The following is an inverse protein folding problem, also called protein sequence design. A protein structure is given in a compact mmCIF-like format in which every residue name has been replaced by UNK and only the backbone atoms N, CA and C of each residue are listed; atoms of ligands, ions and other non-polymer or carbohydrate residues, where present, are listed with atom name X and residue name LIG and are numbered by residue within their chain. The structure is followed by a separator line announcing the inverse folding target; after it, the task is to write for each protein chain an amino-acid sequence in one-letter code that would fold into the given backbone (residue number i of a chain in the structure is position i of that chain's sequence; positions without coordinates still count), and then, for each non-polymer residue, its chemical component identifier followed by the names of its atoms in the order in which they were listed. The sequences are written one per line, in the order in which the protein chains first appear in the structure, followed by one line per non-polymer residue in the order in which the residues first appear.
data_IF_906784788975
#
_entry.id   IF_906784788975
#
_cell.length_a   1.000
_cell.length_b   1.000
_cell.length_c   1.000
_cell.angle_alpha   90.00
_cell.angle_beta   90.00
_cell.angle_gamma   90.00
#
_symmetry.space_group_name_H-M   'P 1'
#
loop_
_entity.id
_entity.type
_entity.pdbx_description
1 polymer ?
#
# COMPACT_ATOMS: atom_id res chain seq x y z
N UNK A 1 60.90 -51.05 -0.57
CA UNK A 1 60.11 -51.13 -1.25
C UNK A 1 58.96 -50.69 -0.51
N UNK A 2 58.39 -49.19 -1.23
CA UNK A 2 56.81 -48.92 -1.00
C UNK A 2 56.56 -48.29 0.23
N UNK A 3 56.76 -47.52 -0.05
CA UNK A 3 55.60 -45.97 0.18
C UNK A 3 54.45 -46.35 0.32
N UNK A 4 53.43 -46.17 1.19
CA UNK A 4 52.07 -45.52 1.33
C UNK A 4 51.51 -45.06 2.84
N UNK A 5 51.48 -43.66 2.91
CA UNK A 5 50.90 -43.14 4.16
C UNK A 5 50.33 -42.01 3.31
N UNK A 6 48.87 -41.89 2.87
CA UNK A 6 48.45 -40.62 2.32
C UNK A 6 47.17 -40.43 2.45
N UNK A 7 46.18 -39.23 3.15
CA UNK A 7 44.73 -39.02 2.71
C UNK A 7 43.56 -39.62 3.70
N UNK A 8 43.28 -39.05 4.98
CA UNK A 8 42.49 -39.03 6.11
C UNK A 8 42.88 -37.63 7.03
N UNK A 9 42.73 -36.62 6.78
CA UNK A 9 42.54 -35.85 7.70
C UNK A 9 41.80 -34.40 6.76
N UNK A 10 41.46 -34.37 5.75
CA UNK A 10 41.03 -32.87 5.62
C UNK A 10 39.47 -32.64 5.18
N UNK A 11 38.75 -33.85 5.71
CA UNK A 11 36.65 -33.50 5.37
C UNK A 11 36.41 -32.98 6.85
N UNK A 12 36.74 -33.03 7.96
CA UNK A 12 36.53 -33.16 9.62
C UNK A 12 36.62 -31.29 9.72
N UNK A 13 37.53 -30.60 9.89
CA UNK A 13 37.89 -29.48 9.64
C UNK A 13 37.05 -28.42 9.09
N UNK A 14 36.30 -29.03 7.45
CA UNK A 14 35.34 -27.75 7.00
C UNK A 14 33.63 -27.93 7.82
N UNK A 15 33.90 -29.25 8.76
CA UNK A 15 32.05 -29.15 9.00
C UNK A 15 32.33 -27.57 10.38
N UNK A 16 33.04 -27.49 10.74
CA UNK A 16 32.88 -26.81 12.24
C UNK A 16 33.54 -24.91 11.97
N UNK A 17 33.21 -24.85 10.56
CA UNK A 17 33.77 -23.28 10.69
C UNK A 17 32.65 -22.53 10.25
N UNK A 18 31.43 -23.82 9.75
CA UNK A 18 29.69 -23.51 9.60
C UNK A 18 28.76 -22.88 10.83
N UNK A 19 29.14 -23.27 11.93
CA UNK A 19 28.55 -23.08 13.37
C UNK A 19 28.24 -21.63 13.86
N UNK A 20 29.09 -20.70 13.28
CA UNK A 20 28.68 -19.04 14.15
C UNK A 20 27.79 -18.92 13.09
N UNK A 21 27.81 -18.81 12.06
CA UNK A 21 26.81 -18.24 10.74
C UNK A 21 25.18 -18.56 11.16
N UNK A 22 25.25 -20.14 11.38
CA UNK A 22 24.17 -20.70 11.90
C UNK A 22 23.43 -20.02 13.31
N UNK A 23 24.39 -19.78 13.98
CA UNK A 23 24.06 -19.44 15.65
C UNK A 23 23.37 -18.01 15.44
N UNK A 24 24.04 -17.01 14.74
CA UNK A 24 23.78 -15.53 14.61
C UNK A 24 21.97 -15.36 13.56
N UNK A 25 22.11 -16.45 12.42
CA UNK A 25 21.01 -16.61 11.87
C UNK A 25 19.81 -16.59 12.30
N UNK A 26 20.15 -17.99 13.53
CA UNK A 26 18.69 -18.43 14.27
C UNK A 26 18.61 -17.38 15.58
N UNK A 27 19.52 -16.66 15.93
CA UNK A 27 19.32 -15.72 17.00
C UNK A 27 18.39 -14.64 16.73
N UNK A 28 18.67 -13.76 15.29
CA UNK A 28 18.06 -12.90 14.50
C UNK A 28 16.55 -13.16 14.41
N UNK A 29 16.39 -14.69 13.95
CA UNK A 29 15.08 -15.24 13.36
C UNK A 29 14.38 -15.15 14.70
N UNK A 30 14.59 -15.69 15.77
CA UNK A 30 14.48 -15.82 17.13
C UNK A 30 13.40 -14.32 17.68
N UNK A 31 14.96 -13.46 17.26
CA UNK A 31 13.77 -11.76 17.29
C UNK A 31 13.29 -11.32 16.82
N UNK A 32 13.29 -11.07 15.57
CA UNK A 32 11.86 -10.70 14.85
C UNK A 32 10.56 -11.59 15.30
N UNK A 33 10.41 -13.26 15.01
CA UNK A 33 9.28 -13.78 15.29
C UNK A 33 8.95 -13.34 16.93
N UNK A 34 9.40 -12.61 17.77
CA UNK A 34 9.02 -12.36 19.07
C UNK A 34 9.13 -10.73 19.40
N UNK A 35 9.05 -9.98 17.89
CA UNK A 35 8.29 -8.59 18.14
C UNK A 35 6.80 -8.75 17.84
N UNK A 36 6.03 -7.86 18.95
CA UNK A 36 5.15 -7.40 18.39
C UNK A 36 5.16 -6.61 16.97
N UNK A 37 3.83 -6.44 16.36
CA UNK A 37 3.80 -5.55 14.96
C UNK A 37 4.06 -4.63 14.99
N UNK A 38 3.46 -3.39 15.97
CA UNK A 38 4.10 -2.22 16.42
C UNK A 38 5.58 -2.30 16.46
N UNK A 39 6.29 -3.14 17.00
CA UNK A 39 8.23 -2.97 17.04
C UNK A 39 8.71 -3.56 16.14
N UNK A 40 7.83 -4.44 15.21
CA UNK A 40 8.35 -5.06 13.84
C UNK A 40 8.54 -4.03 12.64
N UNK A 41 7.17 -3.13 12.81
CA UNK A 41 6.72 -2.08 11.91
C UNK A 41 8.20 -0.69 12.00
N UNK A 42 8.87 -0.16 12.87
CA UNK A 42 9.81 0.55 13.22
C UNK A 42 11.33 0.30 13.24
N UNK A 43 11.61 -1.56 12.41
CA UNK A 43 12.12 -2.23 12.54
C UNK A 43 13.42 -1.52 10.57
N UNK A 44 14.62 -1.17 11.19
CA UNK A 44 15.25 -0.88 9.90
C UNK A 44 15.07 -1.98 8.55
N UNK A 45 14.26 -1.76 7.48
CA UNK A 45 13.86 -2.66 6.62
C UNK A 45 15.07 -3.06 5.20
N UNK A 46 16.24 -2.06 5.61
CA UNK A 46 17.25 -1.86 4.90
C UNK A 46 18.59 -2.85 5.62
N UNK A 47 18.48 -2.88 6.68
CA UNK A 47 19.40 -3.86 7.62
C UNK A 47 18.76 -5.21 8.08
N UNK A 48 17.28 -5.42 8.00
CA UNK A 48 16.82 -6.62 8.69
C UNK A 48 16.77 -7.67 7.28
N UNK A 49 17.01 -9.19 7.74
CA UNK A 49 16.86 -9.75 7.02
C UNK A 49 15.81 -10.23 5.94
N UNK A 50 16.21 -10.64 4.60
CA UNK A 50 15.29 -10.30 3.27
C UNK A 50 14.11 -10.86 3.37
N UNK A 51 13.98 -12.62 4.63
CA UNK A 51 12.70 -12.99 5.01
C UNK A 51 11.83 -12.44 6.01
N UNK A 52 12.35 -11.19 6.65
CA UNK A 52 11.23 -10.00 7.32
C UNK A 52 11.04 -9.02 6.82
N UNK A 53 11.77 -8.54 5.60
CA UNK A 53 11.55 -7.23 4.83
C UNK A 53 9.65 -6.96 4.68
N UNK A 54 9.46 -7.93 4.01
CA UNK A 54 7.67 -8.07 3.73
C UNK A 54 6.51 -7.24 5.12
N UNK A 55 7.31 -8.52 5.60
CA UNK A 55 6.68 -8.53 7.16
C UNK A 55 6.86 -6.91 8.19
N UNK A 56 8.09 -6.31 7.92
CA UNK A 56 7.96 -5.34 8.59
C UNK A 56 7.20 -3.78 8.01
N UNK A 57 7.22 -4.26 6.31
CA UNK A 57 6.44 -3.38 5.57
C UNK A 57 5.14 -3.98 5.81
N UNK A 58 4.90 -4.77 6.01
CA UNK A 58 2.98 -5.16 6.29
C UNK A 58 2.60 -4.61 7.63
N UNK A 59 3.61 -4.19 8.82
CA UNK A 59 3.28 -4.06 9.80
C UNK A 59 3.46 -2.73 9.93
N UNK A 60 4.45 -1.57 9.08
CA UNK A 60 4.45 -0.18 9.24
C UNK A 60 3.03 -0.19 7.94
N UNK A 61 2.39 -0.64 7.34
CA UNK A 61 1.16 -0.46 6.55
C UNK A 61 -0.22 -0.50 7.21
N UNK A 62 0.04 -1.32 8.15
CA UNK A 62 -1.13 -1.53 9.13
C UNK A 62 -1.55 -0.05 9.95
N UNK A 63 -0.09 0.56 10.29
CA UNK A 63 -0.29 1.89 11.21
C UNK A 63 -0.55 2.42 10.42
N UNK A 64 0.04 2.85 9.17
CA UNK A 64 0.17 3.97 8.08
C UNK A 64 -1.74 3.71 7.67
N UNK A 65 -1.92 3.25 7.67
CA UNK A 65 -3.96 2.68 7.06
C UNK A 65 -4.69 2.66 8.50
N UNK A 66 -4.23 2.78 9.01
CA UNK A 66 -5.14 3.10 10.68
C UNK A 66 -5.81 4.60 11.15
N UNK A 67 -4.39 5.62 10.18
CA UNK A 67 -4.79 7.17 9.86
C UNK A 67 -5.38 7.69 8.88
N UNK A 68 -5.87 9.07 8.87
CA UNK A 68 -5.97 9.47 7.16
C UNK A 68 -4.64 10.23 6.74
N UNK A 69 -4.53 10.71 5.89
CA UNK A 69 -3.31 11.34 5.46
C UNK A 69 -3.18 12.27 4.10
N UNK A 70 -2.10 12.86 3.97
CA UNK A 70 -2.40 13.38 2.52
C UNK A 70 -0.29 13.30 1.82
N UNK A 71 -0.07 13.20 0.39
CA UNK A 71 0.89 13.57 0.44
C UNK A 71 1.36 15.13 -0.85
N UNK A 72 2.04 16.05 0.01
CA UNK A 72 1.87 17.25 -0.49
C UNK A 72 0.80 17.68 -0.85
N UNK A 73 -0.38 17.61 0.14
CA UNK A 73 -1.95 18.14 0.10
C UNK A 73 -2.61 17.69 -1.04
N UNK A 74 -2.03 16.87 -1.73
CA UNK A 74 -3.20 16.30 -3.34
C UNK A 74 -4.18 16.55 -2.89
N UNK A 75 -4.70 15.10 -1.22
CA UNK A 75 -6.02 14.68 -0.96
C UNK A 75 -6.30 15.76 0.07
N UNK A 76 -7.68 15.67 -0.01
CA UNK A 76 -8.48 15.75 1.17
C UNK A 76 -9.77 15.56 1.12
N UNK A 77 -10.86 15.38 2.20
CA UNK A 77 -12.34 14.64 2.34
C UNK A 77 -13.23 15.81 2.69
N UNK A 78 -14.87 15.70 2.22
CA UNK A 78 -15.82 16.59 3.02
C UNK A 78 -16.99 15.58 3.29
N UNK A 79 -17.25 15.78 4.51
CA UNK A 79 -17.81 15.09 5.23
C UNK A 79 -19.97 15.43 4.44
N UNK A 80 -20.64 13.99 4.34
CA UNK A 80 -21.94 14.42 4.17
C UNK A 80 -22.68 15.98 4.34
N UNK A 81 -22.33 17.06 5.48
CA UNK A 81 -22.62 18.03 5.94
C UNK A 81 -21.77 19.26 5.19
N UNK A 82 -21.24 19.16 4.13
CA UNK A 82 -20.41 19.97 3.56
C UNK A 82 -19.05 20.33 4.68
N UNK A 83 -18.84 20.00 5.62
CA UNK A 83 -17.99 19.75 6.10
C UNK A 83 -15.98 19.43 5.63
N UNK A 84 -15.39 20.31 5.24
CA UNK A 84 -14.13 19.84 4.55
C UNK A 84 -13.22 19.82 5.70
N UNK A 85 -12.62 18.54 5.68
CA UNK A 85 -11.43 18.55 6.36
C UNK A 85 -10.02 17.99 5.96
N UNK A 86 -9.19 18.77 5.81
CA UNK A 86 -7.96 18.84 5.15
C UNK A 86 -6.80 17.76 6.47
N UNK A 87 -5.91 17.04 5.76
CA UNK A 87 -5.43 15.56 6.03
C UNK A 87 -3.92 15.94 6.27
N UNK A 88 -3.30 15.73 7.67
CA UNK A 88 -2.14 15.45 7.89
C UNK A 88 -1.09 15.05 6.86
N UNK A 89 0.47 15.82 6.47
CA UNK A 89 0.96 15.34 5.81
C UNK A 89 1.69 13.81 5.92
N UNK A 90 1.19 13.02 4.97
CA UNK A 90 2.45 12.01 5.64
C UNK A 90 3.94 12.02 6.16
N UNK A 91 4.95 12.56 5.90
CA UNK A 91 5.73 12.93 6.25
C UNK A 91 5.91 13.48 7.75
N UNK A 92 5.08 13.80 8.14
CA UNK A 92 4.80 14.64 9.66
C UNK A 92 4.42 13.50 10.49
N UNK A 93 3.09 11.97 9.43
CA UNK A 93 2.93 11.47 11.15
C UNK A 93 3.75 10.09 10.90
N UNK A 94 4.39 9.93 9.62
CA UNK A 94 5.66 8.87 9.54
C UNK A 94 6.99 9.73 9.32
N UNK A 95 7.54 9.95 10.33
CA UNK A 95 9.18 10.71 9.93
C UNK A 95 9.85 9.44 9.05
N UNK A 96 10.35 9.74 8.06
CA UNK A 96 11.47 8.51 7.40
C UNK A 96 10.81 7.76 7.00
N UNK A 97 9.60 7.27 6.72
CA UNK A 97 8.75 6.04 6.39
C UNK A 97 8.58 6.33 4.79
N UNK A 98 9.03 5.46 3.94
CA UNK A 98 8.33 5.64 2.45
C UNK A 98 7.11 5.41 2.37
N UNK A 99 6.49 6.20 1.33
CA UNK A 99 5.03 6.37 1.47
C UNK A 99 4.26 4.79 0.54
N UNK A 100 3.45 4.33 1.15
CA UNK A 100 3.34 3.05 0.42
C UNK A 100 3.04 2.51 -1.28
N UNK A 101 3.41 1.53 -1.93
CA UNK A 101 3.66 1.53 -3.30
C UNK A 101 3.18 0.78 -3.67
N UNK A 102 2.27 0.12 -4.79
CA UNK A 102 2.34 -0.92 -5.75
C UNK A 102 3.36 -1.77 -5.77
N UNK A 103 2.97 -3.00 -5.75
CA UNK A 103 4.34 -3.75 -5.91
C UNK A 103 4.38 -3.72 -7.83
N UNK A 104 5.68 -3.84 -8.01
CA UNK A 104 5.97 -3.88 -9.80
C UNK A 104 5.52 -4.22 -10.55
N UNK A 105 4.65 -5.78 -10.37
CA UNK A 105 3.99 -6.73 -11.08
C UNK A 105 2.64 -6.12 -11.32
N UNK A 106 2.49 -5.96 -9.90
CA UNK A 106 0.85 -5.32 -9.75
C UNK A 106 0.33 -4.24 -10.42
N UNK A 107 1.29 -3.17 -10.46
CA UNK A 107 1.13 -2.06 -11.01
C UNK A 107 1.29 -2.05 -12.51
N UNK A 108 1.74 -2.99 -12.95
CA UNK A 108 1.93 -3.16 -14.69
C UNK A 108 0.57 -3.98 -14.86
N UNK A 109 0.03 -4.53 -14.00
CA UNK A 109 -1.18 -5.65 -14.30
C UNK A 109 -2.10 -4.31 -14.12
N UNK A 110 -2.36 -3.28 -13.51
CA UNK A 110 -3.03 -2.10 -13.23
C UNK A 110 -2.92 -1.34 -14.66
N UNK A 111 -1.89 -0.84 -14.96
CA UNK A 111 -1.91 -0.03 -16.45
C UNK A 111 -2.03 -0.85 -17.29
N UNK A 112 -2.14 -2.57 -17.71
CA UNK A 112 -2.59 -3.59 -18.69
C UNK A 112 -4.10 -3.77 -19.12
N UNK A 113 -4.59 -3.91 -17.83
CA UNK A 113 -5.78 -4.16 -17.42
C UNK A 113 -6.76 -3.71 -18.72
N UNK A 114 -7.45 -4.81 -19.58
CA UNK A 114 -8.23 -4.17 -20.78
C UNK A 114 -9.50 -3.95 -20.56
N UNK A 115 -9.84 -3.03 -19.59
CA UNK A 115 -10.79 -2.33 -19.19
C UNK A 115 -10.98 -1.02 -20.07
N UNK A 116 -12.25 -1.25 -21.15
CA UNK A 116 -12.77 -0.30 -22.05
C UNK A 116 -12.65 0.96 -22.05
N UNK A 117 -11.27 1.60 -21.81
CA UNK A 117 -11.05 2.87 -20.98
C UNK A 117 -10.46 3.62 -22.59
N UNK A 118 -11.46 4.79 -22.68
CA UNK A 118 -10.45 5.58 -23.60
C UNK A 118 -9.37 7.02 -22.92
N UNK A 119 -8.19 6.31 -23.19
CA UNK A 119 -7.14 7.06 -22.49
C UNK A 119 -6.64 8.14 -23.77
N UNK A 120 -7.50 8.43 -24.26
CA UNK A 120 -7.99 9.97 -25.16
C UNK A 120 -8.94 10.44 -24.63
N UNK A 121 -9.89 10.34 -23.54
CA UNK A 121 -10.64 11.53 -22.83
C UNK A 121 -9.89 11.53 -21.60
N UNK A 122 -9.10 13.15 -21.35
CA UNK A 122 -8.48 13.63 -20.06
C UNK A 122 -9.63 13.48 -18.86
N UNK A 123 -10.42 12.15 -18.80
CA UNK A 123 -11.43 13.13 -17.88
C UNK A 123 -11.68 11.49 -16.88
N UNK A 124 -11.99 11.65 -15.11
CA UNK A 124 -12.61 10.93 -14.46
C UNK A 124 -14.17 10.54 -14.94
N UNK A 125 -14.61 9.28 -14.92
CA UNK A 125 -15.86 8.91 -15.77
C UNK A 125 -15.91 7.68 -14.92
N UNK A 126 -16.17 7.58 -13.49
CA UNK A 126 -16.72 5.62 -13.11
C UNK A 126 -18.03 6.29 -12.47
N UNK A 127 -19.04 5.17 -12.32
CA UNK A 127 -19.91 4.99 -12.17
C UNK A 127 -20.15 3.31 -11.87
N UNK A 128 -20.35 2.74 -10.46
CA UNK A 128 -20.55 1.06 -10.57
C UNK A 128 -20.54 0.78 -9.45
N UNK A 129 -20.90 -0.63 -9.02
CA UNK A 129 -20.79 -1.54 -7.91
C UNK A 129 -19.51 -1.72 -7.57
N UNK A 130 -18.56 -1.53 -6.85
CA UNK A 130 -17.07 -1.85 -6.22
C UNK A 130 -17.36 -3.15 -5.03
N UNK A 131 -16.69 -4.07 -5.23
CA UNK A 131 -17.18 -4.92 -4.14
C UNK A 131 -15.57 -4.41 -2.70
N UNK A 132 -15.91 -3.68 -1.67
CA UNK A 132 -15.43 -3.35 -0.72
C UNK A 132 -14.59 -4.73 0.04
N UNK A 133 -13.57 -4.60 -0.08
CA UNK A 133 -12.71 -5.56 0.79
C UNK A 133 -12.30 -5.22 2.24
N UNK A 134 -12.12 -6.07 3.35
CA UNK A 134 -11.40 -5.53 4.63
C UNK A 134 -10.10 -4.79 4.29
N UNK A 135 -9.63 -3.65 4.49
CA UNK A 135 -7.72 -3.43 4.00
C UNK A 135 -7.31 -4.80 4.57
N UNK A 136 -6.35 -4.94 3.67
CA UNK A 136 -5.22 -6.21 4.21
C UNK A 136 -3.96 -5.35 4.53
N UNK A 137 -3.31 -6.10 5.67
CA UNK A 137 -2.41 -5.66 6.62
C UNK A 137 -0.88 -5.45 5.16
N UNK A 138 -0.87 -5.86 4.06
CA UNK A 138 -0.06 -6.09 3.41
C UNK A 138 0.17 -4.95 2.15
N UNK A 139 -0.93 -4.13 2.32
CA UNK A 139 -1.23 -2.62 1.66
C UNK A 139 -2.29 -2.31 1.10
N UNK A 140 -2.45 -1.64 0.80
CA UNK A 140 -3.68 -0.67 0.10
C UNK A 140 -4.14 -1.38 -0.65
N UNK A 141 -5.88 -1.71 -1.12
CA UNK A 141 -6.55 -2.35 -1.79
C UNK A 141 -6.50 -1.75 -3.13
N UNK A 142 -6.13 -2.79 -4.10
CA UNK A 142 -6.52 -2.67 -5.32
C UNK A 142 -6.94 -1.31 -6.29
N UNK A 143 -6.76 -0.80 -6.91
CA UNK A 143 -7.40 0.34 -7.36
C UNK A 143 -8.67 -0.42 -8.06
N UNK A 144 -10.00 -0.17 -8.33
CA UNK A 144 -11.09 -0.30 -9.02
C UNK A 144 -11.31 0.32 -10.54
N UNK A 145 -10.94 1.59 -10.17
CA UNK A 145 -11.19 2.52 -11.45
C UNK A 145 -9.34 3.30 -11.96
N UNK A 146 -9.28 3.32 -13.26
CA UNK A 146 -7.96 3.81 -13.10
C UNK A 146 -8.53 4.96 -14.06
N UNK A 147 -6.98 6.25 -14.19
CA UNK A 147 -8.27 7.15 -15.25
C UNK A 147 -6.97 8.07 -15.56
N UNK A 148 -6.77 9.10 -16.61
CA UNK A 148 -6.00 10.19 -16.58
C UNK A 148 -6.92 11.51 -16.61
N UNK A 149 -7.23 12.40 -15.85
CA UNK A 149 -7.67 13.84 -16.10
C UNK A 149 -6.96 15.13 -16.02
N UNK A 150 -7.73 15.97 -16.64
CA UNK A 150 -7.02 17.34 -16.82
C UNK A 150 -7.90 18.34 -15.95
N UNK A 151 -8.69 17.65 -15.59
CA UNK A 151 -9.43 18.27 -14.49
C UNK A 151 -8.58 18.94 -12.93
N UNK A 152 -8.91 20.62 -12.51
CA UNK A 152 -8.40 20.81 -10.99
C UNK A 152 -9.01 19.84 -10.10
N UNK A 153 -10.09 19.10 -10.16
CA UNK A 153 -10.12 17.77 -8.89
C UNK A 153 -10.94 16.79 -9.36
N UNK A 154 -10.45 15.91 -9.63
CA UNK A 154 -11.39 14.30 -8.95
C UNK A 154 -11.45 13.87 -7.85
N UNK A 155 -13.35 13.64 -7.83
CA UNK A 155 -13.83 13.39 -6.51
C UNK A 155 -14.25 11.97 -6.54
N UNK A 156 -14.47 11.41 -5.45
CA UNK A 156 -14.65 9.80 -5.12
C UNK A 156 -16.01 9.76 -4.17
N UNK A 157 -16.61 9.05 -4.37
CA UNK A 157 -18.07 9.25 -3.60
C UNK A 157 -18.18 7.61 -3.24
N UNK A 158 -18.85 7.02 -1.78
CA UNK A 158 -19.60 6.23 -2.10
C UNK A 158 -20.81 6.48 -1.28
N UNK A 159 -21.57 6.06 -2.76
CA UNK A 159 -23.19 6.82 -2.94
C UNK A 159 -23.93 5.80 -2.18
N UNK A 160 -23.38 4.43 -2.07
CA UNK A 160 -24.04 3.56 -1.33
C UNK A 160 -23.51 2.50 -0.09
N UNK A 161 -23.57 2.64 1.02
CA UNK A 161 -21.95 0.86 1.46
C UNK A 161 -23.17 0.13 1.88
N UNK A 162 -22.30 -1.05 1.70
CA UNK A 162 -22.70 -2.40 2.82
C UNK A 162 -23.05 -1.90 4.37
N UNK A 163 -21.79 -1.27 4.55
CA UNK A 163 -22.29 -0.72 6.06
C UNK A 163 -22.10 0.54 6.01
N UNK A 164 -21.36 1.27 7.41
CA UNK A 164 -21.37 2.29 7.85
C UNK A 164 -20.84 3.39 7.24
N UNK A 165 -19.32 2.96 6.95
CA UNK A 165 -18.22 3.59 5.51
C UNK A 165 -17.74 2.90 5.35
N UNK A 166 -16.79 3.52 4.55
CA UNK A 166 -15.68 3.08 3.39
C UNK A 166 -14.32 4.01 4.03
N UNK A 167 -13.20 3.54 3.36
CA UNK A 167 -12.01 3.98 3.16
C UNK A 167 -11.84 4.14 1.49
N UNK A 168 -10.71 5.51 1.44
CA UNK A 168 -10.73 5.86 0.15
C UNK A 168 -9.45 6.12 -0.11
N UNK A 169 -8.85 6.04 -1.74
CA UNK A 169 -7.46 6.36 -1.75
C UNK A 169 -7.10 6.65 -3.14
N UNK A 170 -5.95 7.35 -3.45
CA UNK A 170 -5.63 7.19 -4.80
C UNK A 170 -4.15 7.00 -4.97
N UNK A 171 -3.94 6.41 -6.20
CA UNK A 171 -2.17 5.77 -6.72
C UNK A 171 -2.02 6.91 -7.95
N UNK A 172 -0.91 7.51 -7.42
CA UNK A 172 0.02 7.44 -9.18
C UNK A 172 0.56 6.74 -9.26
N UNK A 173 -0.61 5.73 -10.90
CA UNK A 173 0.10 4.85 -11.47
C UNK A 173 1.65 4.73 -11.98
N UNK A 174 2.36 5.94 -12.61
CA UNK A 174 3.31 5.55 -13.21
C UNK A 174 4.53 5.59 -11.82
N UNK A 175 4.63 6.05 -10.86
CA UNK A 175 5.51 5.60 -9.91
C UNK A 175 4.86 4.27 -8.89
N UNK A 176 3.60 3.94 -8.62
CA UNK A 176 2.74 2.86 -7.97
C UNK A 176 2.65 3.64 -6.84
N UNK A 177 3.30 4.59 -6.39
CA UNK A 177 3.02 4.99 -4.65
C UNK A 177 1.49 6.11 -4.58
N UNK A 178 0.99 5.84 -3.67
CA UNK A 178 -0.29 6.52 -3.04
C UNK A 178 0.17 7.84 -2.84
N UNK A 179 -1.21 8.76 -2.64
CA UNK A 179 -0.93 10.46 -3.17
C UNK A 179 -1.89 10.90 -1.86
N UNK A 180 -2.45 9.98 -1.37
CA UNK A 180 -3.56 10.25 0.20
C UNK A 180 -4.07 8.74 -0.13
N UNK A 181 -5.13 9.19 1.62
CA UNK A 181 -6.31 7.95 1.87
C UNK A 181 -6.80 8.85 3.56
N UNK A 182 -7.78 7.93 3.30
CA UNK A 182 -9.08 9.05 4.18
C UNK A 182 -9.63 7.62 4.25
N UNK A 183 -9.26 7.13 5.79
CA UNK A 183 -10.26 6.21 6.72
C UNK A 183 -11.52 6.54 6.48
N UNK A 184 -12.46 5.66 7.22
CA UNK A 184 -13.88 5.47 7.96
C UNK A 184 -14.78 6.74 7.40
N UNK A 185 -14.56 7.23 5.64
CA UNK A 185 -15.76 8.30 5.53
C UNK A 185 -17.07 7.07 5.18
N UNK A 186 -18.11 8.07 5.51
CA UNK A 186 -19.39 7.96 5.59
C UNK A 186 -20.11 7.76 4.76
N UNK A 187 -21.62 7.15 4.20
CA UNK A 187 -21.69 7.05 2.86
C UNK A 187 -22.20 8.63 2.54
N UNK A 188 -21.64 8.79 0.72
CA UNK A 188 -22.47 10.28 0.91
C UNK A 188 -20.86 11.19 0.99
N UNK A 189 -20.03 10.89 1.80
CA UNK A 189 -18.31 11.51 2.36
C UNK A 189 -17.73 11.59 0.42
N UNK A 190 -16.70 12.19 0.48
CA UNK A 190 -16.04 12.49 -0.59
C UNK A 190 -14.68 12.71 -0.21
N UNK A 191 -14.00 12.20 -1.16
CA UNK A 191 -12.42 12.32 -1.52
C UNK A 191 -11.99 13.10 -2.28
N UNK A 192 -11.89 14.14 -2.33
CA UNK A 192 -10.65 14.60 -3.03
C UNK A 192 -9.38 14.64 -3.60
N UNK A 193 -9.13 14.92 -4.94
CA UNK A 193 -7.60 14.69 -5.60
C UNK A 193 -8.14 16.37 -6.95
N UNK A 194 -6.89 17.37 -5.71
CA UNK A 194 -6.61 18.37 -6.48
C UNK A 194 -5.84 18.84 -7.19
N UNK A 195 -4.70 17.90 -7.00
CA UNK A 195 -2.96 18.21 -7.95
C UNK A 195 -2.88 17.55 -8.78
N UNK A 196 -3.77 17.17 -10.05
CA UNK A 196 -3.48 16.31 -11.09
C UNK A 196 -2.46 16.75 -12.20
N UNK A 197 -1.82 15.53 -12.47
CA UNK A 197 -1.12 16.02 -13.98
C UNK A 197 -1.47 14.98 -14.65
N UNK A 198 -2.29 15.81 -15.81
CA UNK A 198 -2.99 15.35 -17.34
C UNK A 198 -1.90 13.94 -18.03
N UNK A 199 -0.75 13.62 -16.93
CA UNK A 199 0.25 12.70 -18.29
C UNK A 199 0.51 11.62 -16.69
N UNK A 200 -0.01 11.51 -15.81
CA UNK A 200 0.21 10.89 -14.67
C UNK A 200 -1.43 9.92 -14.78
N UNK A 201 -1.24 8.58 -14.62
CA UNK A 201 -2.21 7.71 -14.44
C UNK A 201 -2.48 7.46 -12.96
N UNK A 202 -4.34 7.76 -12.70
CA UNK A 202 -4.24 7.46 -11.28
C UNK A 202 -5.13 6.41 -11.10
N UNK A 203 -5.08 5.60 -9.94
CA UNK A 203 -6.00 4.70 -9.60
C UNK A 203 -6.69 4.79 -8.43
N UNK A 204 -7.75 4.66 -8.38
CA UNK A 204 -8.65 5.22 -7.68
C UNK A 204 -8.92 3.76 -6.76
N UNK A 205 -9.00 3.80 -4.84
CA UNK A 205 -9.01 2.43 -4.11
C UNK A 205 -10.16 2.88 -3.31
N UNK A 206 -11.02 1.41 -2.81
CA UNK A 206 -11.63 1.61 -1.68
C UNK A 206 -11.35 0.34 -1.25
N UNK A 207 -12.07 0.62 0.25
CA UNK A 207 -12.09 -0.74 0.89
C UNK A 207 -12.93 -0.40 2.14
N UNK A 208 -13.08 -1.05 3.51
CA UNK A 208 -14.23 -1.09 4.50
C UNK A 208 -13.80 -1.75 5.55
N UNK A 209 -13.70 -0.63 7.14
CA UNK A 209 -13.40 -1.15 8.21
C UNK A 209 -14.73 -1.96 8.66
N UNK A 210 -15.70 -1.40 8.30
CA UNK A 210 -17.36 -1.59 8.43
C UNK A 210 -17.77 -3.31 8.44
N UNK A 211 -18.16 -3.19 6.90
CA UNK A 211 -19.09 -4.39 6.42
C UNK A 211 -18.86 -4.64 5.12
N UNK A 212 -18.27 -5.80 4.76
CA UNK A 212 -17.42 -6.15 3.41
C UNK A 212 -18.91 -6.53 2.32
N UNK A 213 -18.89 -5.77 1.01
CA UNK A 213 -19.71 -5.96 0.39
C UNK A 213 -20.11 -4.92 -0.83
N UNK A 214 -20.84 -5.07 -1.58
CA UNK A 214 -20.65 -4.19 -2.85
C UNK A 214 -21.34 -2.83 -2.72
N UNK A 215 -20.71 -1.76 -2.95
CA UNK A 215 -21.05 -0.44 -2.42
C UNK A 215 -20.93 -0.06 -3.91
N UNK A 216 -21.50 1.21 -4.34
CA UNK A 216 -21.86 1.84 -5.52
C UNK A 216 -21.25 2.92 -5.37
N UNK A 217 -20.16 3.18 -6.59
CA UNK A 217 -19.34 3.85 -5.91
C UNK A 217 -19.20 5.09 -7.27
N UNK A 218 -18.61 6.02 -6.81
CA UNK A 218 -18.87 7.13 -8.41
C UNK A 218 -17.01 7.77 -8.39
N UNK A 219 -16.54 8.11 -8.94
CA UNK A 219 -14.80 8.63 -9.46
C UNK A 219 -15.38 9.77 -10.56
N UNK A 220 -15.33 10.80 -10.25
CA UNK A 220 -15.96 11.79 -11.49
C UNK A 220 -14.68 12.70 -11.52
N UNK A 221 -14.84 13.92 -12.65
CA UNK A 221 -14.26 14.92 -12.45
C UNK A 221 -15.25 16.30 -11.53
N UNK A 222 -14.84 17.25 -11.27
CA UNK A 222 -15.27 17.97 -10.63
C UNK A 222 -14.72 19.78 -10.79
#
# INVERSE_FOLDING_TARGET
MKKKSLFVFSALALLLLLTPSFALASNQQNYFASLSEEKLAYQDVDAAPTEWKDDILNARNSIIYSTSWTVDGQVGYELPDGMLVELPEFSDLFPGWDVPKLKEDVRKEQLTKPQTYDFHTLAANYVGFVYLFEPSNSGASLPFYTFYSSANRVTMIGDSLPGTSYNAGFTNLNTGSDVGYANNLPQGGKLYLTKLNSNTAYGARASTYSTTGYAQMSVVDG
#
